data_IF_098712361753
#
_entry.id   IF_098712361753
#
_cell.length_a   1.000
_cell.length_b   1.000
_cell.length_c   1.000
_cell.angle_alpha   90.00
_cell.angle_beta   90.00
_cell.angle_gamma   90.00
#
_symmetry.space_group_name_H-M   'P 1'
#
loop_
_entity.id
_entity.type
_entity.pdbx_description
1 polymer ?
#
# COMPACT_ATOMS: atom_id res chain seq x y z
N UNK A 1 12.91 3.89 -16.05
CA UNK A 1 13.99 2.85 -15.18
C UNK A 1 12.74 1.96 -14.12
N UNK A 2 13.08 0.36 -14.44
CA UNK A 2 12.52 -0.50 -13.35
C UNK A 2 12.72 -0.29 -12.45
N UNK A 3 12.04 -0.09 -11.23
CA UNK A 3 12.29 -0.16 -9.96
C UNK A 3 11.96 -1.51 -9.11
N UNK A 4 13.12 -2.28 -9.18
CA UNK A 4 13.12 -3.64 -9.20
C UNK A 4 13.41 -3.70 -7.16
N UNK A 5 12.32 -4.45 -6.85
CA UNK A 5 12.57 -3.97 -5.33
C UNK A 5 12.82 -4.99 -5.20
N UNK A 6 14.28 -5.46 -4.14
CA UNK A 6 15.25 -6.60 -4.04
C UNK A 6 13.87 -7.62 -3.15
N UNK A 7 14.52 -8.78 -2.88
CA UNK A 7 13.18 -9.76 -2.37
C UNK A 7 11.69 -9.43 -2.18
N UNK A 8 11.52 -9.01 -2.84
CA UNK A 8 9.87 -8.81 -2.97
C UNK A 8 9.07 -10.35 -2.84
N UNK A 9 9.65 -11.11 -3.97
CA UNK A 9 9.37 -12.44 -3.65
C UNK A 9 9.31 -13.73 -2.65
N UNK A 10 10.52 -13.21 -1.48
CA UNK A 10 10.31 -13.92 -0.50
C UNK A 10 9.71 -13.29 0.38
N UNK A 11 9.29 -11.67 0.13
CA UNK A 11 8.39 -11.35 1.27
C UNK A 11 6.61 -11.49 1.17
N UNK A 12 6.94 -11.64 -0.33
CA UNK A 12 5.19 -12.31 -0.67
C UNK A 12 5.35 -13.93 -0.49
N UNK A 13 6.32 -14.87 -0.42
CA UNK A 13 6.41 -15.95 -0.25
C UNK A 13 5.46 -16.20 1.20
N UNK A 14 6.39 -15.78 2.49
CA UNK A 14 6.27 -15.62 3.83
C UNK A 14 4.88 -14.93 4.20
N UNK A 15 4.42 -14.16 3.59
CA UNK A 15 3.10 -13.33 3.74
C UNK A 15 1.84 -14.73 3.19
N UNK A 16 1.86 -15.37 2.41
CA UNK A 16 1.37 -16.60 1.66
C UNK A 16 1.25 -17.87 2.36
N UNK A 17 2.61 -18.06 3.40
CA UNK A 17 2.71 -18.85 4.56
C UNK A 17 1.97 -18.51 5.57
N UNK A 18 2.05 -17.47 5.73
CA UNK A 18 1.56 -17.21 6.78
C UNK A 18 -0.03 -17.49 7.24
N UNK A 19 -0.73 -17.16 5.97
CA UNK A 19 -1.98 -17.36 5.39
C UNK A 19 -2.32 -18.11 5.59
N UNK A 20 -1.74 -19.18 4.70
CA UNK A 20 -2.05 -20.57 4.76
C UNK A 20 -2.02 -21.57 5.73
N UNK A 21 -1.40 -20.51 6.99
CA UNK A 21 -0.62 -21.63 8.41
C UNK A 21 -2.16 -20.93 8.93
N UNK A 22 -2.57 -19.59 9.00
CA UNK A 22 -3.75 -19.08 9.87
C UNK A 22 -5.15 -19.50 9.50
N UNK A 23 -5.24 -19.81 8.10
CA UNK A 23 -6.67 -20.59 7.31
C UNK A 23 -6.46 -21.50 8.02
N UNK A 24 -5.45 -22.68 8.13
CA UNK A 24 -5.95 -23.85 8.33
C UNK A 24 -6.07 -24.04 9.57
N UNK A 25 -5.55 -23.51 10.71
CA UNK A 25 -5.23 -22.73 11.66
C UNK A 25 -7.05 -22.76 12.17
N UNK A 26 -7.77 -21.90 11.74
CA UNK A 26 -8.84 -21.67 11.43
C UNK A 26 -10.29 -22.57 11.20
N UNK A 27 -9.49 -23.52 10.30
CA UNK A 27 -10.34 -24.31 9.64
C UNK A 27 -11.04 -25.64 11.03
N UNK A 28 -9.17 -25.53 11.61
CA UNK A 28 -9.71 -27.01 12.96
C UNK A 28 -9.96 -26.09 14.11
N UNK A 29 -9.86 -24.75 14.37
CA UNK A 29 -10.55 -24.17 15.36
C UNK A 29 -12.20 -24.29 15.03
N UNK A 30 -13.02 -23.63 13.95
CA UNK A 30 -14.21 -24.10 13.84
C UNK A 30 -14.37 -25.35 13.70
N UNK A 31 -14.02 -26.20 12.99
CA UNK A 31 -14.50 -27.62 12.89
C UNK A 31 -14.36 -28.82 13.82
N UNK A 32 -13.31 -28.38 14.67
CA UNK A 32 -12.69 -29.23 15.29
C UNK A 32 -12.92 -28.74 17.07
N UNK A 33 -12.42 -27.34 17.02
CA UNK A 33 -12.76 -27.17 18.80
C UNK A 33 -14.17 -27.00 18.84
N UNK A 34 -14.33 -27.54 20.21
CA UNK A 34 -15.71 -27.09 20.85
C UNK A 34 -15.81 -25.62 21.95
N UNK A 35 -14.62 -25.04 21.47
CA UNK A 35 -13.87 -23.85 22.80
C UNK A 35 -14.64 -22.62 21.78
N UNK A 36 -15.70 -22.14 22.59
CA UNK A 36 -16.65 -20.75 22.10
C UNK A 36 -15.83 -19.63 21.64
N UNK A 37 -14.86 -19.11 22.73
CA UNK A 37 -14.16 -18.26 23.18
C UNK A 37 -13.15 -18.24 21.59
N UNK A 38 -12.70 -19.36 21.23
CA UNK A 38 -11.47 -19.41 20.41
C UNK A 38 -12.04 -19.56 19.45
N UNK A 39 -13.33 -20.19 18.89
CA UNK A 39 -14.17 -19.96 17.62
C UNK A 39 -14.36 -18.31 17.19
N UNK A 40 -15.23 -17.86 18.62
CA UNK A 40 -15.14 -16.39 18.47
C UNK A 40 -14.06 -15.26 18.08
N UNK A 41 -12.89 -15.43 19.04
CA UNK A 41 -11.69 -14.99 18.06
C UNK A 41 -11.13 -15.04 16.43
N UNK A 42 -11.23 -16.52 16.51
CA UNK A 42 -11.03 -16.54 14.88
C UNK A 42 -12.31 -15.78 14.11
N UNK A 43 -13.65 -15.89 14.07
CA UNK A 43 -14.60 -15.22 13.27
C UNK A 43 -14.20 -13.98 13.58
N UNK A 44 -13.58 -13.38 14.27
CA UNK A 44 -13.70 -11.83 14.84
C UNK A 44 -12.85 -11.25 14.20
N UNK A 45 -11.61 -11.94 13.94
CA UNK A 45 -10.34 -11.54 13.44
C UNK A 45 -10.52 -11.54 11.92
N UNK A 46 -11.37 -12.29 11.35
CA UNK A 46 -12.03 -12.64 9.95
C UNK A 46 -12.46 -11.54 9.43
N UNK A 47 -13.29 -11.15 10.35
CA UNK A 47 -14.75 -9.88 9.95
C UNK A 47 -13.42 -8.76 10.13
N UNK A 48 -12.61 -8.36 11.10
CA UNK A 48 -12.01 -7.31 11.33
C UNK A 48 -10.92 -7.52 9.74
N UNK A 49 -10.17 -8.62 9.55
CA UNK A 49 -9.59 -8.22 8.11
C UNK A 49 -10.44 -8.11 6.80
N UNK A 50 -11.20 -8.55 7.07
CA UNK A 50 -12.74 -7.95 5.83
C UNK A 50 -12.80 -6.68 5.66
N UNK A 51 -12.95 -5.88 7.02
CA UNK A 51 -13.42 -4.39 7.08
C UNK A 51 -12.30 -3.55 6.55
N UNK A 52 -10.83 -4.03 7.34
CA UNK A 52 -9.50 -3.93 6.72
C UNK A 52 -9.28 -3.43 5.08
N UNK A 53 -9.84 -4.93 4.17
CA UNK A 53 -9.48 -5.51 3.09
C UNK A 53 -10.90 -4.02 2.17
N UNK A 54 -11.84 -4.01 2.82
CA UNK A 54 -12.76 -3.12 2.19
C UNK A 54 -12.47 -1.57 2.35
N UNK A 55 -12.05 -1.08 3.51
CA UNK A 55 -10.99 0.45 3.94
C UNK A 55 -10.26 0.54 3.09
N UNK A 56 -9.58 -0.32 3.02
CA UNK A 56 -8.48 -0.57 2.02
C UNK A 56 -8.65 -0.59 0.59
N UNK A 57 -9.77 -1.30 -0.17
CA UNK A 57 -9.95 -0.92 -1.55
C UNK A 57 -10.54 0.13 -1.74
N UNK A 58 -11.69 0.91 -0.90
CA UNK A 58 -12.37 2.14 -1.11
C UNK A 58 -11.38 2.91 -1.27
N UNK A 59 -10.75 3.28 -0.04
CA UNK A 59 -9.51 4.35 0.12
C UNK A 59 -8.34 4.37 -1.19
N UNK A 60 -8.12 2.92 -1.92
CA UNK A 60 -7.24 3.19 -3.09
C UNK A 60 -8.01 3.07 -4.09
N UNK A 61 -9.15 3.40 -3.97
CA UNK A 61 -10.28 3.71 -4.83
C UNK A 61 -10.22 5.02 -5.46
N UNK A 62 -10.57 5.96 -4.08
CA UNK A 62 -10.34 7.54 -4.14
C UNK A 62 -9.23 8.09 -4.20
N UNK A 63 -8.30 7.23 -4.28
CA UNK A 63 -7.23 8.40 -3.88
C UNK A 63 -6.42 8.33 -5.66
N UNK A 64 -6.52 7.66 -6.52
CA UNK A 64 -6.13 7.14 -8.15
C UNK A 64 -6.82 8.34 -8.70
N UNK A 65 -7.80 8.98 -8.37
CA UNK A 65 -8.73 10.24 -9.22
C UNK A 65 -7.82 11.52 -8.65
N UNK A 66 -7.13 11.76 -7.92
CA UNK A 66 -6.24 12.82 -7.34
C UNK A 66 -5.22 12.85 -7.66
N UNK A 67 -4.18 12.21 -8.94
CA UNK A 67 -3.39 12.44 -9.53
C UNK A 67 -3.22 14.22 -9.93
N UNK A 68 -2.90 15.34 -9.14
CA UNK A 68 -2.40 16.25 -10.32
C UNK A 68 -2.15 16.17 -11.12
N UNK A 69 -2.82 16.81 -11.96
CA UNK A 69 -2.33 17.06 -13.74
C UNK A 69 -1.08 17.45 -13.54
N UNK A 70 -0.52 16.51 -14.72
CA UNK A 70 0.91 16.71 -14.94
C UNK A 70 1.88 17.90 -14.15
N UNK A 71 3.27 17.75 -14.15
CA UNK A 71 3.60 18.89 -13.42
C UNK A 71 3.22 19.83 -13.73
N UNK A 72 2.40 21.02 -13.50
CA UNK A 72 2.29 22.67 -14.07
C UNK A 72 3.63 22.91 -14.60
N UNK A 73 3.47 23.16 -16.00
CA UNK A 73 4.38 23.74 -16.32
C UNK A 73 4.75 25.00 -15.46
N UNK A 74 6.14 25.44 -15.02
CA UNK A 74 7.04 25.77 -14.71
C UNK A 74 7.61 26.43 -15.78
N UNK A 75 7.05 27.63 -16.42
CA UNK A 75 7.49 28.52 -17.34
C UNK A 75 8.93 29.52 -15.91
N UNK A 76 10.14 29.04 -16.44
CA UNK A 76 11.46 29.39 -16.31
C UNK A 76 11.47 30.71 -16.69
N UNK A 77 11.02 31.83 -16.01
CA UNK A 77 11.26 33.30 -16.66
C UNK A 77 12.76 33.70 -17.36
N UNK A 78 13.55 33.08 -16.75
CA UNK A 78 14.67 33.40 -17.05
C UNK A 78 16.09 31.43 -17.70
N UNK A 79 15.93 31.37 -19.03
CA UNK A 79 16.25 30.20 -19.26
C UNK A 79 18.17 30.53 -19.19
N UNK A 80 18.55 29.28 -19.00
CA UNK A 80 19.99 29.49 -18.97
C UNK A 80 20.87 30.29 -19.59
N UNK A 81 20.26 30.18 -21.36
CA UNK A 81 20.77 30.73 -22.48
C UNK A 81 20.43 32.09 -22.96
N UNK A 82 20.06 32.59 -21.53
CA UNK A 82 19.82 33.83 -21.63
C UNK A 82 19.60 35.22 -19.88
N UNK A 83 21.06 35.19 -19.31
CA UNK A 83 21.33 35.16 -18.36
C UNK A 83 20.77 37.38 -18.34
N UNK A 84 20.39 37.85 -17.44
CA UNK A 84 20.10 39.19 -17.40
C UNK A 84 21.34 39.82 -17.04
N UNK A 85 21.70 40.98 -17.20
CA UNK A 85 23.17 41.78 -17.26
C UNK A 85 23.27 42.17 -16.05
N UNK A 86 23.90 41.51 -14.84
CA UNK A 86 23.84 42.60 -13.70
C UNK A 86 25.07 43.69 -13.79
N UNK A 87 24.85 44.57 -13.83
CA UNK A 87 25.87 45.67 -13.17
C UNK A 87 26.78 45.66 -12.51
N UNK A 88 28.25 45.10 -13.19
CA UNK A 88 29.08 45.09 -12.37
C UNK A 88 29.63 47.05 -12.07
N UNK A 89 29.26 46.91 -10.34
CA UNK A 89 29.92 47.79 -10.18
C UNK A 89 31.54 47.84 -10.00
N UNK A 90 31.78 48.55 -10.27
CA UNK A 90 33.16 49.57 -10.43
C UNK A 90 34.34 49.17 -9.38
#
# INVERSE_FOLDING_TARGET
MTARIPHLRLVVLFCGVAIIAYAGFSIWVVAVSKDAAMIGDVIGTWKSFAVAAFSFWVGSSSGGKAAPESPMPVKVDQPANDPIPVEQKL
#
